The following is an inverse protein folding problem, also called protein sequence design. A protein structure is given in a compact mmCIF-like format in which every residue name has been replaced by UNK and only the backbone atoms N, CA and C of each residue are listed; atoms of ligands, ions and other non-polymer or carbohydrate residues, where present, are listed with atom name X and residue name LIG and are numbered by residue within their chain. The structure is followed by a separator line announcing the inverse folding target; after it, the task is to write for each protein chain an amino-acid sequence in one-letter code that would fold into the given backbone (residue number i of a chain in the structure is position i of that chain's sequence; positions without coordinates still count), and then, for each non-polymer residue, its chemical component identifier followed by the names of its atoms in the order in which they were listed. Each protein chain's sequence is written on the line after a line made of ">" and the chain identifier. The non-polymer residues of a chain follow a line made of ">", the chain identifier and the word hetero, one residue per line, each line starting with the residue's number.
data_IF_589164060835
#
_entry.id   IF_589164060835
#
_cell.length_a   1.000
_cell.length_b   1.000
_cell.length_c   1.000
_cell.angle_alpha   90.00
_cell.angle_beta   90.00
_cell.angle_gamma   90.00
#
_symmetry.space_group_name_H-M   'P 1'
#
loop_
_entity.id
_entity.type
_entity.pdbx_description
1 polymer ?
#
# COMPACT_ATOMS: atom_id res chain seq x y z
N UNK A 1 10.90 -12.00 9.28
CA UNK A 1 9.68 -11.55 8.84
C UNK A 1 8.68 -11.49 10.18
N UNK A 2 7.83 -10.50 10.38
CA UNK A 2 6.95 -10.35 11.53
C UNK A 2 6.06 -10.26 10.86
N UNK A 3 5.00 -10.54 10.48
CA UNK A 3 3.47 -9.93 9.80
C UNK A 3 2.49 -10.09 10.77
N UNK A 4 2.36 -9.03 11.64
CA UNK A 4 0.97 -8.74 12.43
C UNK A 4 -0.21 -8.43 11.04
N UNK A 5 -0.99 -9.51 10.81
CA UNK A 5 -1.89 -8.77 10.13
C UNK A 5 -3.24 -7.96 10.11
N UNK A 6 -3.10 -7.46 11.67
CA UNK A 6 -3.70 -6.28 11.86
C UNK A 6 -3.29 -4.48 11.85
N UNK A 7 -1.81 -4.75 11.11
CA UNK A 7 -0.91 -3.49 11.31
C UNK A 7 -1.16 -2.95 9.79
N UNK A 8 -1.84 -3.79 8.69
CA UNK A 8 -2.02 -3.32 7.27
C UNK A 8 -0.65 -3.02 6.46
N UNK A 9 0.72 -3.57 7.16
CA UNK A 9 1.96 -3.47 6.60
C UNK A 9 2.88 -4.38 6.88
N UNK A 10 3.96 -5.16 5.97
CA UNK A 10 4.87 -5.86 6.71
C UNK A 10 6.17 -5.01 5.95
N UNK A 11 7.04 -5.29 7.20
CA UNK A 11 8.81 -4.44 6.80
C UNK A 11 9.27 -5.42 6.75
N UNK A 12 9.90 -5.46 5.39
CA UNK A 12 11.12 -6.03 4.69
C UNK A 12 12.13 -6.15 5.21
N UNK A 13 13.07 -7.16 4.92
CA UNK A 13 14.37 -7.07 5.19
C UNK A 13 15.33 -6.38 4.24
N UNK A 14 14.88 -5.78 3.28
CA UNK A 14 15.83 -4.61 2.64
C UNK A 14 14.67 -3.52 2.71
N UNK A 15 14.27 -3.06 3.68
CA UNK A 15 13.77 -1.83 4.43
C UNK A 15 12.77 -1.06 3.98
N UNK A 16 12.33 -2.08 2.80
CA UNK A 16 10.87 -1.80 2.43
C UNK A 16 9.90 -1.83 3.28
N UNK A 17 8.56 -0.93 3.35
CA UNK A 17 7.52 -1.26 4.15
C UNK A 17 6.19 -1.22 2.85
N UNK A 18 6.21 -2.75 3.08
CA UNK A 18 4.75 -3.21 1.86
C UNK A 18 3.47 -2.76 2.89
N UNK A 19 2.75 -2.55 2.22
CA UNK A 19 1.16 -2.38 2.31
C UNK A 19 0.43 -3.37 1.53
N UNK A 20 -0.53 -3.78 2.62
CA UNK A 20 -1.59 -4.62 2.35
C UNK A 20 -1.91 -4.33 1.19
N UNK A 21 -2.22 -3.19 0.78
CA UNK A 21 -2.69 -2.74 -0.44
C UNK A 21 -2.57 -2.81 -1.78
N UNK A 22 -0.77 -3.37 -1.64
CA UNK A 22 -0.21 -3.51 -2.73
C UNK A 22 0.91 -2.23 -3.26
N UNK A 23 0.72 -1.30 -2.20
CA UNK A 23 1.46 -0.03 -2.06
C UNK A 23 3.02 -0.34 -1.12
N UNK A 24 3.78 0.38 -1.39
CA UNK A 24 5.22 0.69 -0.82
C UNK A 24 5.77 1.85 -0.28
N UNK A 25 6.52 1.90 0.89
CA UNK A 25 7.86 2.86 0.82
C UNK A 25 8.86 2.67 0.47
N UNK A 26 9.82 3.31 0.53
CA UNK A 26 11.00 3.24 0.07
C UNK A 26 12.07 3.12 1.56
N UNK A 27 13.40 2.68 1.74
CA UNK A 27 14.08 2.73 2.09
C UNK A 27 14.42 4.38 2.42
N UNK A 28 14.46 4.92 1.64
CA UNK A 28 14.58 6.58 0.64
C UNK A 28 13.69 7.44 1.39
N UNK A 29 12.69 7.21 1.24
CA UNK A 29 11.02 7.82 2.22
C UNK A 29 10.30 7.79 0.96
N UNK A 30 10.50 7.22 -0.34
CA UNK A 30 9.91 7.27 -1.31
C UNK A 30 8.42 6.89 -1.15
N UNK A 31 7.49 7.02 -1.93
CA UNK A 31 6.01 6.27 -1.53
C UNK A 31 5.87 5.81 -3.44
N UNK A 32 5.43 4.41 -3.49
CA UNK A 32 5.10 3.93 -4.51
C UNK A 32 3.92 3.67 -4.64
N UNK A 33 2.53 4.01 -5.18
CA UNK A 33 1.20 3.63 -4.77
C UNK A 33 1.20 2.23 -5.94
N UNK A 34 -0.10 2.19 -5.42
CA UNK A 34 -0.43 0.50 -5.70
C UNK A 34 -1.05 0.69 -7.43
N UNK A 35 -0.46 0.01 -8.19
CA UNK A 35 -1.08 -0.13 -9.51
C UNK A 35 -2.24 -0.30 -9.93
N UNK A 36 -3.48 -0.48 -9.16
CA UNK A 36 -4.83 -0.55 -9.49
C UNK A 36 -5.05 1.53 -9.39
N UNK A 37 -5.55 1.65 -10.09
CA UNK A 37 -6.70 2.79 -10.70
C UNK A 37 -7.81 2.45 -9.63
N UNK A 38 -7.51 3.41 -9.05
CA UNK A 38 -8.88 3.81 -8.36
C UNK A 38 -9.85 4.70 -9.09
N UNK A 39 -10.63 3.52 -9.60
CA UNK A 39 -11.78 4.78 -10.45
C UNK A 39 -12.77 5.14 -9.27
N UNK A 40 -12.86 6.31 -9.07
CA UNK A 40 -13.88 7.29 -8.19
C UNK A 40 -15.26 6.36 -8.66
N UNK A 41 -15.99 6.27 -7.45
CA UNK A 41 -17.29 6.08 -7.93
C UNK A 41 -18.16 6.79 -8.85
N UNK A 42 -18.78 6.45 -9.67
CA UNK A 42 -19.62 7.74 -10.81
C UNK A 42 -20.98 7.71 -9.95
N UNK A 43 -20.60 9.38 -9.80
CA UNK A 43 -21.97 9.74 -8.94
C UNK A 43 -23.74 9.11 -9.64
N UNK A 44 -24.01 8.36 -9.26
CA UNK A 44 -25.14 8.08 -9.28
C UNK A 44 -26.27 9.25 -9.97
N UNK A 45 -26.71 9.50 -11.22
CA UNK A 45 -27.61 10.79 -10.90
C UNK A 45 -29.33 10.59 -11.16
N UNK A 46 -29.23 11.11 -9.60
CA UNK A 46 -31.03 10.80 -9.69
C UNK A 46 -31.96 10.40 -10.54
#
# INVERSE_FOLDING_TARGET
>A
MSSHPEQGWRLLCNGVVLFDDDGALLPDGRAVADHHVWLAPQPVSA
#
